data_IF_499697618049
#
_entry.id   IF_499697618049
#
_cell.length_a   1.000
_cell.length_b   1.000
_cell.length_c   1.000
_cell.angle_alpha   90.00
_cell.angle_beta   90.00
_cell.angle_gamma   90.00
#
_symmetry.space_group_name_H-M   'P 1'
#
loop_
_entity.id
_entity.type
_entity.pdbx_description
1 polymer ?
#
# COMPACT_ATOMS: atom_id res chain seq x y z
N UNK A 1 27.87 10.25 -22.96
CA UNK A 1 26.21 10.26 -23.35
C UNK A 1 25.23 10.56 -23.06
N UNK A 2 24.24 11.39 -23.60
CA UNK A 2 23.25 12.35 -22.19
C UNK A 2 22.43 11.82 -21.89
N UNK A 3 22.72 11.32 -20.35
CA UNK A 3 21.73 10.73 -19.69
C UNK A 3 20.46 11.40 -19.42
N UNK A 4 20.67 12.76 -19.55
CA UNK A 4 19.67 14.12 -19.16
C UNK A 4 18.26 13.80 -19.95
N UNK A 5 18.47 13.70 -21.45
CA UNK A 5 17.22 13.69 -22.38
C UNK A 5 16.57 12.07 -22.24
N UNK A 6 17.15 10.90 -21.98
CA UNK A 6 16.50 10.26 -22.05
C UNK A 6 15.24 10.11 -20.70
N UNK A 7 15.78 10.80 -19.48
CA UNK A 7 15.28 11.03 -18.26
C UNK A 7 14.02 12.08 -18.46
N UNK A 8 14.57 13.00 -19.01
CA UNK A 8 13.33 13.87 -19.47
C UNK A 8 12.15 13.52 -20.27
N UNK A 9 12.36 12.78 -21.10
CA UNK A 9 11.64 12.03 -22.08
C UNK A 9 10.92 10.58 -21.36
N UNK A 10 11.68 10.09 -20.70
CA UNK A 10 10.39 9.18 -19.59
C UNK A 10 9.29 9.71 -18.81
N UNK A 11 9.60 11.26 -18.43
CA UNK A 11 9.31 11.96 -17.58
C UNK A 11 8.15 12.35 -18.70
N UNK A 12 7.97 12.94 -19.77
CA UNK A 12 7.04 12.85 -20.62
C UNK A 12 6.37 12.07 -20.70
N UNK A 13 6.59 11.31 -21.52
CA UNK A 13 5.93 9.62 -21.18
C UNK A 13 4.83 10.15 -20.34
N UNK A 14 5.29 9.33 -18.85
CA UNK A 14 4.89 8.86 -17.39
C UNK A 14 3.49 9.89 -17.53
N UNK A 15 3.78 11.13 -17.92
CA UNK A 15 2.79 12.56 -17.18
C UNK A 15 1.62 11.87 -18.45
N UNK A 16 2.29 12.03 -19.68
CA UNK A 16 0.78 11.15 -20.92
C UNK A 16 0.01 10.62 -20.62
N UNK A 17 0.68 9.27 -19.97
CA UNK A 17 0.26 8.09 -19.61
C UNK A 17 -0.83 8.19 -18.74
N UNK A 18 -0.41 8.99 -17.50
CA UNK A 18 -1.18 9.20 -16.46
C UNK A 18 -2.51 10.18 -16.89
N UNK A 19 -2.35 10.89 -17.44
CA UNK A 19 -3.43 11.92 -18.59
C UNK A 19 -4.38 11.11 -19.63
N UNK A 20 -3.78 10.24 -20.22
CA UNK A 20 -4.74 9.24 -20.70
C UNK A 20 -5.37 8.46 -19.79
N UNK A 21 -5.02 7.47 -19.11
CA UNK A 21 -5.56 7.06 -18.23
C UNK A 21 -6.82 7.76 -17.26
N UNK A 22 -6.32 8.74 -16.77
CA UNK A 22 -7.83 10.28 -15.97
C UNK A 22 -8.74 10.25 -16.90
N UNK A 23 -8.60 10.93 -18.53
CA UNK A 23 -9.63 10.56 -19.02
C UNK A 23 -10.56 9.63 -18.84
N UNK A 24 -9.94 8.27 -19.20
CA UNK A 24 -10.95 6.82 -19.33
C UNK A 24 -11.48 6.74 -18.15
N UNK A 25 -10.64 7.06 -16.82
CA UNK A 25 -11.22 6.71 -15.54
C UNK A 25 -12.43 7.45 -15.27
N UNK A 26 -12.51 8.87 -16.26
CA UNK A 26 -13.73 10.03 -15.83
C UNK A 26 -14.73 9.89 -16.68
N UNK A 27 -14.41 8.61 -18.30
CA UNK A 27 -15.01 8.28 -18.74
C UNK A 27 -16.67 6.88 -18.47
N UNK A 28 -15.58 6.40 -18.05
CA UNK A 28 -16.19 5.15 -16.98
C UNK A 28 -16.80 5.80 -15.86
N UNK A 29 -16.55 6.69 -14.78
CA UNK A 29 -17.56 7.74 -14.24
C UNK A 29 -18.47 7.88 -14.64
N UNK A 30 -19.06 8.30 -15.94
CA UNK A 30 -19.94 9.46 -16.49
C UNK A 30 -21.16 7.93 -16.76
N UNK A 31 -20.37 6.68 -17.07
CA UNK A 31 -21.70 5.62 -17.16
C UNK A 31 -22.00 4.83 -16.14
N UNK A 32 -21.66 5.42 -14.54
CA UNK A 32 -21.80 4.99 -13.44
C UNK A 32 -23.44 5.07 -13.05
N UNK A 33 -23.95 4.15 -12.72
CA UNK A 33 -25.44 4.83 -11.80
C UNK A 33 -25.09 5.65 -10.58
N UNK A 34 -26.38 6.78 -10.78
CA UNK A 34 -26.45 8.25 -9.80
C UNK A 34 -26.08 7.03 -8.47
N UNK A 35 -26.60 6.16 -7.94
CA UNK A 35 -26.61 5.21 -6.86
C UNK A 35 -25.48 4.72 -6.21
N UNK A 36 -24.77 4.61 -7.44
CA UNK A 36 -23.45 4.23 -7.27
C UNK A 36 -21.98 4.92 -7.51
N UNK A 37 -22.35 6.32 -8.06
CA UNK A 37 -21.64 7.10 -8.32
C UNK A 37 -20.61 7.71 -7.57
N UNK A 38 -20.72 7.37 -6.08
CA UNK A 38 -19.57 8.59 -4.62
C UNK A 38 -19.01 7.00 -4.48
N UNK A 39 -19.02 6.15 -4.68
CA UNK A 39 -18.92 4.90 -4.63
C UNK A 39 -17.81 4.11 -5.64
N UNK A 40 -17.82 4.59 -6.73
CA UNK A 40 -17.20 4.24 -8.23
C UNK A 40 -16.08 5.12 -8.09
N UNK A 41 -16.49 6.61 -7.73
CA UNK A 41 -15.97 7.59 -8.03
C UNK A 41 -14.51 7.29 -6.82
N UNK A 42 -15.21 7.08 -5.59
CA UNK A 42 -13.97 6.74 -4.52
C UNK A 42 -12.69 5.73 -5.21
N UNK A 43 -13.47 4.97 -5.84
CA UNK A 43 -12.88 3.49 -5.75
C UNK A 43 -11.95 3.58 -7.23
N UNK A 44 -12.14 4.42 -8.41
CA UNK A 44 -11.20 4.82 -9.65
C UNK A 44 -9.97 5.97 -9.03
N UNK A 45 -10.65 6.68 -7.74
CA UNK A 45 -9.71 8.11 -7.49
C UNK A 45 -8.26 6.68 -6.46
N UNK A 46 -8.40 6.00 -5.64
CA UNK A 46 -7.91 4.81 -5.63
C UNK A 46 -7.07 4.27 -6.71
N UNK A 47 -7.67 3.38 -7.38
CA UNK A 47 -6.68 3.43 -8.76
C UNK A 47 -5.79 3.84 -9.07
N UNK A 48 -6.08 5.29 -9.07
CA UNK A 48 -5.56 6.56 -9.96
C UNK A 48 -4.02 6.86 -9.12
N UNK A 49 -4.35 6.51 -7.66
CA UNK A 49 -3.23 6.61 -7.12
C UNK A 49 -2.49 5.20 -6.76
N UNK A 50 -3.03 4.20 -7.25
CA UNK A 50 -2.11 2.89 -7.36
C UNK A 50 -1.11 2.89 -8.72
N UNK A 51 -1.90 3.78 -9.95
CA UNK A 51 -1.28 3.78 -11.54
C UNK A 51 -0.42 4.20 -11.31
N UNK A 52 -0.59 5.92 -9.92
CA UNK A 52 0.66 6.63 -10.11
C UNK A 52 2.15 6.44 -9.33
N UNK A 53 1.42 5.21 -8.29
CA UNK A 53 2.92 4.87 -7.63
C UNK A 53 3.93 3.73 -8.35
N UNK A 54 2.40 3.31 -9.04
CA UNK A 54 3.68 1.81 -10.30
C UNK A 54 3.95 3.12 -11.47
N UNK A 55 3.70 4.01 -11.57
CA UNK A 55 4.88 4.88 -12.68
C UNK A 55 5.58 5.49 -11.80
N UNK A 56 5.65 5.54 -10.45
CA UNK A 56 7.09 6.36 -9.55
C UNK A 56 7.79 5.50 -9.19
N UNK A 57 7.55 4.46 -8.94
CA UNK A 57 8.22 3.00 -8.63
C UNK A 57 9.06 2.74 -9.39
N UNK A 58 10.30 3.09 -9.60
CA UNK A 58 11.34 2.84 -10.53
C UNK A 58 12.60 1.72 -9.53
N UNK A 59 12.60 0.61 -10.19
CA UNK A 59 13.84 -0.37 -9.52
C UNK A 59 12.86 -1.56 -8.86
N UNK A 60 14.18 -2.66 -8.40
CA UNK A 60 13.56 -3.26 -7.93
C UNK A 60 12.88 -3.11 -6.35
N UNK A 61 11.72 -3.29 -6.33
CA UNK A 61 10.79 -3.15 -5.26
C UNK A 61 11.70 -3.58 -3.59
N UNK A 62 12.11 -4.24 -3.62
CA UNK A 62 13.32 -4.70 -2.26
C UNK A 62 14.76 -5.02 -2.95
N UNK A 63 15.61 -4.75 -1.89
CA UNK A 63 16.55 -4.87 -2.10
C UNK A 63 17.60 -5.87 -1.10
N UNK A 64 17.91 -7.30 -1.74
CA UNK A 64 17.90 -8.36 -1.04
C UNK A 64 19.22 -8.11 -0.21
N UNK A 65 19.84 -7.07 -0.62
CA UNK A 65 21.26 -7.08 0.38
C UNK A 65 20.82 -6.16 1.75
N UNK A 66 19.73 -5.49 1.48
CA UNK A 66 19.35 -4.63 2.90
C UNK A 66 18.13 -5.61 4.12
N UNK A 67 18.06 -6.91 3.65
CA UNK A 67 16.97 -7.47 4.09
C UNK A 67 17.96 -8.02 5.22
N UNK A 68 17.69 -7.79 6.69
CA UNK A 68 18.21 -8.65 8.11
C UNK A 68 17.92 -9.20 8.81
N UNK A 69 18.16 -10.17 9.41
CA UNK A 69 17.04 -11.42 10.31
C UNK A 69 16.66 -10.53 11.07
N UNK A 70 15.09 -10.74 11.45
CA UNK A 70 13.74 -10.02 12.46
C UNK A 70 15.06 -10.22 13.88
N UNK A 71 15.07 -8.74 14.49
CA UNK A 71 16.01 -8.79 15.90
C UNK A 71 14.75 -9.97 17.00
N UNK A 72 15.66 -10.10 17.75
CA UNK A 72 14.78 -11.39 18.64
C UNK A 72 13.79 -11.09 19.38
N UNK A 73 13.68 -9.39 19.19
CA UNK A 73 12.27 -9.48 20.34
C UNK A 73 11.36 -8.54 19.31
N UNK A 74 11.87 -8.85 18.08
CA UNK A 74 10.46 -8.47 16.50
C UNK A 74 9.17 -9.62 16.69
N UNK A 75 9.39 -10.53 17.14
CA UNK A 75 8.47 -11.69 16.81
C UNK A 75 8.25 -11.97 18.57
N UNK A 76 6.47 -11.78 19.08
CA UNK A 76 6.16 -12.44 19.78
C UNK A 76 6.50 -14.07 19.51
N UNK A 77 6.78 -14.78 20.58
CA UNK A 77 6.21 -16.17 20.24
C UNK A 77 5.16 -16.85 20.24
N UNK A 78 4.35 -17.17 20.17
CA UNK A 78 3.02 -17.76 20.21
C UNK A 78 2.88 -18.36 21.63
N UNK A 79 3.99 -19.02 22.03
CA UNK A 79 4.21 -19.35 23.78
C UNK A 79 4.25 -18.45 24.45
N UNK A 80 4.83 -17.20 24.21
CA UNK A 80 4.81 -15.80 25.26
C UNK A 80 4.04 -14.91 25.38
N UNK A 81 2.72 -15.27 24.70
CA UNK A 81 1.56 -14.36 24.90
C UNK A 81 0.66 -15.65 25.64
N UNK A 82 0.59 -16.97 25.55
CA UNK A 82 0.07 -17.61 26.03
C UNK A 82 0.48 -17.70 27.74
N UNK A 83 1.24 -17.72 27.94
CA UNK A 83 1.87 -17.51 29.16
C UNK A 83 0.97 -16.20 30.18
N UNK A 84 1.00 -14.82 29.64
CA UNK A 84 0.94 -13.13 29.85
C UNK A 84 -0.75 -13.64 30.35
N UNK A 85 -1.71 -14.53 29.03
CA UNK A 85 -3.16 -14.66 29.25
C UNK A 85 -3.51 -15.69 30.69
N UNK A 86 -2.70 -16.14 30.98
CA UNK A 86 -2.33 -17.12 31.90
C UNK A 86 -2.52 -16.65 33.22
N UNK A 87 -1.58 -15.50 33.41
CA UNK A 87 -0.58 -14.91 34.77
C UNK A 87 -1.76 -13.51 34.41
N UNK A 88 -2.85 -13.17 33.43
CA UNK A 88 -3.98 -11.92 33.89
C UNK A 88 -5.15 -12.51 34.30
N UNK A 89 -5.57 -14.00 33.78
CA UNK A 89 -6.64 -14.72 34.46
C UNK A 89 -6.20 -15.51 35.79
N UNK A 90 -5.57 -15.92 36.24
CA UNK A 90 -4.94 -15.86 37.50
C UNK A 90 -4.55 -14.98 38.46
N UNK A 91 -4.49 -13.60 38.17
CA UNK A 91 -4.41 -12.47 38.90
C UNK A 91 -5.80 -11.88 39.50
N UNK A 92 -6.85 -12.17 38.54
CA UNK A 92 -8.04 -12.03 38.01
C UNK A 92 -8.87 -12.86 39.62
N UNK A 93 -8.58 -13.90 39.33
CA UNK A 93 -8.93 -15.02 40.05
C UNK A 93 -8.45 -15.21 41.54
N UNK A 94 -6.90 -14.17 41.61
CA UNK A 94 -6.54 -14.39 43.14
C UNK A 94 -6.83 -13.36 44.13
N UNK A 95 -7.74 -12.16 43.52
CA UNK A 95 -8.41 -10.85 44.00
C UNK A 95 -9.99 -10.88 44.39
N UNK A 96 -10.28 -12.79 44.45
CA UNK A 96 -11.73 -12.86 44.56
C UNK A 96 -11.62 -13.70 45.58
N UNK A 97 -11.03 -13.80 46.90
CA UNK A 97 -10.71 -14.22 47.94
C UNK A 97 -10.19 -13.62 49.26
#
# INVERSE_FOLDING_TARGET
MSQDGASQFQEVIRQELELSVKKELEKILTTASSHEFEHTKKDLDGFRKLFHRFLQEKGPSVDWGKIQRPPEDSGLFYQNTAHSWKFYSNACTSVSL
#
